data_IF_305659626451
#
_entry.id   IF_305659626451
#
_cell.length_a   1.000
_cell.length_b   1.000
_cell.length_c   1.000
_cell.angle_alpha   90.00
_cell.angle_beta   90.00
_cell.angle_gamma   90.00
#
_symmetry.space_group_name_H-M   'P 1'
#
loop_
_entity.id
_entity.type
_entity.pdbx_description
1 polymer ?
#
# COMPACT_ATOMS: atom_id res chain seq x y z
N UNK A 1 2.39 -4.25 -10.25
CA UNK A 1 3.46 -3.25 -9.04
C UNK A 1 2.84 -4.12 -7.75
N UNK A 2 4.04 -5.11 -7.44
CA UNK A 2 3.89 -6.08 -6.66
C UNK A 2 3.46 -4.98 -5.14
N UNK A 3 4.45 -3.89 -4.63
CA UNK A 3 3.73 -3.14 -3.56
C UNK A 3 2.17 -2.97 -3.59
N UNK A 4 1.83 -2.33 -5.02
CA UNK A 4 0.45 -2.16 -4.74
C UNK A 4 -0.46 -3.09 -4.62
N UNK A 5 -0.39 -4.07 -5.41
CA UNK A 5 -1.32 -5.25 -4.87
C UNK A 5 -1.34 -5.43 -3.81
N UNK A 6 -0.13 -5.34 -3.02
CA UNK A 6 -0.09 -6.71 -1.64
C UNK A 6 0.11 -5.42 -0.52
N UNK A 7 0.29 -4.01 -0.82
CA UNK A 7 0.98 -2.99 0.26
C UNK A 7 0.10 -1.39 0.01
N UNK A 8 -1.18 -1.42 0.60
CA UNK A 8 -1.57 0.04 0.09
C UNK A 8 -0.78 1.38 0.73
N UNK A 9 -0.13 1.34 1.46
CA UNK A 9 0.59 2.18 2.17
C UNK A 9 2.04 1.77 2.39
N UNK A 10 3.53 1.96 1.40
CA UNK A 10 4.55 1.38 1.40
C UNK A 10 5.53 2.38 2.15
N UNK A 11 5.04 3.83 2.35
CA UNK A 11 5.46 4.52 2.79
C UNK A 11 5.30 4.52 4.41
N UNK A 12 3.60 4.42 5.04
CA UNK A 12 3.61 4.23 6.13
C UNK A 12 4.03 3.18 6.79
N UNK A 13 4.11 2.06 5.91
CA UNK A 13 4.27 0.56 6.60
C UNK A 13 5.55 0.24 6.90
N UNK A 14 6.70 1.89 5.78
CA UNK A 14 7.93 1.59 5.90
C UNK A 14 8.27 1.91 7.15
N UNK A 15 7.74 2.50 8.11
CA UNK A 15 7.96 3.59 9.20
C UNK A 15 7.49 3.14 10.72
N UNK A 16 6.48 2.29 10.04
CA UNK A 16 5.32 1.91 11.50
C UNK A 16 5.36 0.91 11.59
N UNK A 17 5.69 -0.51 10.59
CA UNK A 17 5.26 -1.56 10.67
C UNK A 17 6.00 -2.24 11.97
N UNK A 18 5.27 -3.14 12.86
CA UNK A 18 6.01 -3.92 13.62
C UNK A 18 6.73 -5.23 13.21
N UNK A 19 6.86 -5.17 12.14
CA UNK A 19 7.96 -6.08 11.21
C UNK A 19 7.98 -7.37 11.41
N UNK A 20 6.68 -8.56 11.47
CA UNK A 20 6.21 -9.73 10.93
C UNK A 20 6.79 -10.38 10.24
N UNK A 21 7.24 -9.80 8.70
CA UNK A 21 7.99 -10.41 7.96
C UNK A 21 9.60 -10.82 7.90
N UNK A 22 9.99 -9.92 8.94
CA UNK A 22 11.67 -10.02 9.40
C UNK A 22 11.99 -11.62 10.01
N UNK A 23 11.40 -11.68 11.22
CA UNK A 23 11.26 -13.18 11.68
C UNK A 23 11.48 -14.05 11.04
N UNK A 24 10.35 -13.96 9.99
CA UNK A 24 9.89 -15.10 9.24
C UNK A 24 10.78 -15.46 8.03
N UNK A 25 12.00 -14.72 7.93
CA UNK A 25 13.01 -14.32 6.95
C UNK A 25 13.95 -15.31 6.89
N UNK A 26 14.23 -16.46 5.59
CA UNK A 26 14.94 -17.41 6.00
C UNK A 26 16.55 -16.77 6.27
N UNK A 27 16.96 -15.63 5.51
CA UNK A 27 18.10 -15.09 5.85
C UNK A 27 18.65 -15.18 7.05
N UNK A 28 17.58 -14.78 8.16
CA UNK A 28 18.32 -14.82 9.33
C UNK A 28 18.36 -15.95 10.33
N UNK A 29 18.51 -17.54 9.32
CA UNK A 29 18.58 -18.71 9.66
C UNK A 29 20.00 -18.80 9.68
N UNK A 30 20.71 -18.20 8.24
CA UNK A 30 21.95 -18.59 7.39
C UNK A 30 23.10 -17.08 8.25
N UNK A 31 22.65 -16.36 8.42
CA UNK A 31 23.64 -15.23 9.06
C UNK A 31 23.22 -13.98 9.86
N UNK A 32 22.28 -14.95 10.58
CA UNK A 32 22.18 -14.36 12.11
C UNK A 32 20.97 -13.67 12.35
N UNK A 33 21.09 -12.56 10.79
CA UNK A 33 20.10 -11.26 10.57
C UNK A 33 19.54 -11.02 9.28
N UNK A 34 17.47 -10.75 9.62
CA UNK A 34 17.05 -11.19 8.54
C UNK A 34 17.25 -9.92 7.58
N UNK A 35 16.82 -10.03 6.43
CA UNK A 35 16.90 -8.63 5.88
C UNK A 35 16.02 -7.99 6.39
N UNK A 36 16.29 -6.38 5.91
CA UNK A 36 15.75 -5.37 6.69
C UNK A 36 14.65 -4.40 5.84
N UNK A 37 13.94 -5.74 5.48
CA UNK A 37 12.22 -5.55 4.76
C UNK A 37 11.64 -4.43 4.82
N UNK A 38 11.39 -3.59 6.20
CA UNK A 38 10.71 -2.89 6.85
C UNK A 38 11.27 -1.65 6.08
N UNK A 39 13.03 -1.35 6.28
CA UNK A 39 13.70 -0.26 5.57
C UNK A 39 13.51 -0.13 4.60
N UNK A 40 13.71 -1.45 3.66
CA UNK A 40 13.49 -1.32 2.14
C UNK A 40 12.14 -0.47 1.61
N UNK A 41 10.87 -1.40 1.98
CA UNK A 41 9.60 -0.56 1.73
C UNK A 41 9.61 0.85 2.00
N UNK A 42 10.20 1.44 3.09
CA UNK A 42 9.97 2.69 2.88
C UNK A 42 11.03 3.88 1.90
N UNK A 43 12.08 2.72 1.74
CA UNK A 43 12.94 3.50 0.62
C UNK A 43 12.74 3.17 -0.88
N UNK A 44 12.06 2.20 -1.40
CA UNK A 44 11.11 2.00 -2.07
C UNK A 44 10.13 2.68 -2.35
N UNK A 45 8.85 3.30 -1.68
CA UNK A 45 7.63 4.20 -1.03
C UNK A 45 8.54 5.93 -1.66
N UNK A 46 9.76 5.86 -1.27
CA UNK A 46 10.66 7.08 -1.38
C UNK A 46 11.32 7.76 -2.64
N UNK A 47 11.48 7.05 -3.48
CA UNK A 47 12.40 7.08 -4.21
C UNK A 47 11.68 7.19 -5.56
N UNK A 48 12.24 8.23 -6.26
CA UNK A 48 11.36 8.29 -8.15
C UNK A 48 9.82 8.82 -8.13
N UNK A 49 10.15 9.21 -9.35
CA UNK A 49 8.61 9.22 -9.63
C UNK A 49 7.99 7.81 -9.94
N UNK A 50 6.73 7.50 -9.58
CA UNK A 50 5.67 5.97 -9.75
C UNK A 50 4.19 6.85 -10.90
N UNK A 51 4.17 7.45 -10.97
CA UNK A 51 2.81 8.28 -12.01
C UNK A 51 2.96 7.02 -12.72
N UNK A 52 4.03 6.17 -13.93
CA UNK A 52 3.75 5.93 -14.76
C UNK A 52 3.27 4.08 -14.34
N UNK A 53 3.67 3.89 -13.23
CA UNK A 53 3.67 2.64 -12.56
C UNK A 53 2.36 2.40 -12.01
N UNK A 54 0.93 3.26 -11.85
CA UNK A 54 -0.23 3.75 -11.07
C UNK A 54 -1.33 3.19 -12.01
N UNK A 55 -2.10 2.34 -12.05
CA UNK A 55 -3.39 1.77 -12.69
C UNK A 55 -4.44 3.11 -13.42
N UNK A 56 -4.61 2.25 -14.90
CA UNK A 56 -5.47 3.38 -15.01
C UNK A 56 -7.03 2.83 -14.32
N UNK A 57 -7.69 4.20 -14.42
CA UNK A 57 -8.85 4.43 -13.81
C UNK A 57 -10.15 3.87 -14.46
N UNK A 58 -10.89 2.88 -14.17
CA UNK A 58 -12.08 3.05 -14.84
C UNK A 58 -13.28 3.80 -14.95
N UNK A 59 -14.25 3.72 -16.05
CA UNK A 59 -14.46 4.96 -16.79
C UNK A 59 -15.85 4.97 -15.29
N UNK A 60 -16.67 6.35 -15.06
CA UNK A 60 -18.00 5.96 -14.19
C UNK A 60 -18.50 5.26 -14.76
N UNK A 61 -19.14 4.04 -13.39
CA UNK A 61 -20.10 3.58 -13.66
C UNK A 61 -21.26 3.65 -12.60
N UNK A 62 -21.79 5.03 -12.52
CA UNK A 62 -22.81 5.71 -12.12
C UNK A 62 -22.98 5.29 -10.22
N UNK A 63 -22.50 4.75 -9.77
CA UNK A 63 -22.49 4.24 -8.60
C UNK A 63 -21.76 5.10 -7.87
N UNK A 64 -22.10 5.45 -6.66
CA UNK A 64 -21.61 6.37 -5.34
C UNK A 64 -21.50 5.62 -4.32
N UNK A 65 -20.01 5.60 -3.35
CA UNK A 65 -19.97 5.31 -1.74
C UNK A 65 -19.15 6.02 -1.25
N UNK A 66 -19.64 6.18 0.13
CA UNK A 66 -19.08 6.98 1.04
C UNK A 66 -18.27 6.08 1.97
N UNK A 67 -17.03 6.66 2.38
CA UNK A 67 -16.46 6.08 3.24
C UNK A 67 -16.36 6.71 4.60
N UNK A 68 -17.28 6.16 5.89
CA UNK A 68 -16.84 6.67 6.86
C UNK A 68 -15.57 6.61 7.65
N UNK A 69 -14.81 7.91 8.16
CA UNK A 69 -13.38 8.17 8.84
C UNK A 69 -12.30 8.16 7.37
N UNK A 70 -11.42 9.21 7.63
CA UNK A 70 -10.33 9.18 6.95
C UNK A 70 -9.23 8.33 7.45
N UNK A 71 -9.39 7.16 8.06
CA UNK A 71 -8.50 6.25 8.54
C UNK A 71 -8.04 5.19 7.30
N UNK A 72 -6.88 4.58 7.58
CA UNK A 72 -6.10 3.29 6.83
C UNK A 72 -6.71 2.56 6.31
N UNK A 73 -8.25 2.04 6.75
CA UNK A 73 -8.85 1.49 6.47
C UNK A 73 -9.66 1.70 5.75
N UNK A 74 -10.55 3.12 5.32
CA UNK A 74 -11.23 3.88 5.22
C UNK A 74 -10.26 3.99 3.72
N UNK A 75 -9.21 4.45 3.51
CA UNK A 75 -8.51 5.32 2.27
C UNK A 75 -7.79 3.95 2.05
N UNK A 76 -7.89 2.80 2.19
CA UNK A 76 -7.22 1.27 1.57
C UNK A 76 -9.01 1.11 0.90
N UNK A 77 -10.05 1.18 1.31
CA UNK A 77 -11.41 0.85 0.34
C UNK A 77 -11.89 2.04 -0.71
N UNK A 78 -11.13 3.01 -0.27
CA UNK A 78 -11.59 4.15 -1.23
C UNK A 78 -10.74 4.36 -2.81
N UNK A 79 -9.34 3.38 -2.52
CA UNK A 79 -8.26 3.46 -3.50
C UNK A 79 -8.94 2.34 -4.39
N UNK A 80 -9.14 1.24 -3.55
CA UNK A 80 -9.53 -0.17 -4.45
C UNK A 80 -10.65 0.00 -5.31
N UNK A 81 -11.72 1.14 -4.28
CA UNK A 81 -12.80 1.61 -5.26
C UNK A 81 -12.67 2.32 -6.43
N UNK A 82 -11.67 2.85 -5.94
CA UNK A 82 -11.37 4.47 -7.49
C UNK A 82 -11.19 3.61 -8.66
N UNK A 83 -10.79 2.22 -8.46
CA UNK A 83 -10.41 1.85 -10.08
C UNK A 83 -12.03 1.51 -10.74
N UNK A 84 -13.06 1.31 -9.96
CA UNK A 84 -13.91 0.90 -10.60
C UNK A 84 -15.22 1.80 -10.45
N UNK A 85 -15.05 2.78 -9.46
CA UNK A 85 -16.12 3.92 -9.18
C UNK A 85 -15.86 5.23 -8.34
N UNK A 86 -15.05 6.27 -9.69
CA UNK A 86 -14.33 7.42 -9.38
C UNK A 86 -15.35 8.51 -8.43
N UNK A 87 -16.28 8.05 -7.80
CA UNK A 87 -16.87 8.63 -7.09
C UNK A 87 -17.14 7.74 -5.68
N UNK A 88 -15.97 8.13 -5.09
CA UNK A 88 -15.94 7.58 -3.37
C UNK A 88 -15.92 9.39 -2.47
N UNK A 89 -16.69 9.20 -2.31
CA UNK A 89 -16.18 10.71 -1.17
C UNK A 89 -16.27 9.93 0.19
N UNK A 90 -14.86 10.66 0.48
CA UNK A 90 -14.30 10.34 2.40
C UNK A 90 -15.05 11.52 3.09
N UNK A 91 -15.78 11.20 4.10
CA UNK A 91 -16.47 12.10 4.81
C UNK A 91 -16.15 11.47 6.66
#
# INVERSE_FOLDING_TARGET
MVNWESNVFPGILGRTCDRPCEPACRRGRIEEKPVAICRLKRVAATKGDIEHLMPEIAPKNGKRVACIGGGPASLTVARDLALWVPRCCLR
#
